data_IF_272512252575
#
_entry.id   IF_272512252575
#
_cell.length_a   1.000
_cell.length_b   1.000
_cell.length_c   1.000
_cell.angle_alpha   90.00
_cell.angle_beta   90.00
_cell.angle_gamma   90.00
#
_symmetry.space_group_name_H-M   'P 1'
#
loop_
_entity.id
_entity.type
_entity.pdbx_description
1 polymer ?
#
# COMPACT_ATOMS: atom_id res chain seq x y z
N UNK A 1 -11.76 44.22 10.25
CA UNK A 1 -10.44 42.96 10.12
C UNK A 1 -11.46 41.64 9.77
N UNK A 2 -11.12 41.39 8.31
CA UNK A 2 -11.27 40.08 7.74
C UNK A 2 -11.08 38.88 8.44
N UNK A 3 -11.61 38.25 8.79
CA UNK A 3 -11.20 36.99 9.32
C UNK A 3 -11.62 35.85 7.93
N UNK A 4 -10.89 35.39 7.74
CA UNK A 4 -10.98 34.19 6.57
C UNK A 4 -11.15 32.96 7.05
N UNK A 5 -12.41 32.52 7.37
CA UNK A 5 -12.57 30.68 8.41
C UNK A 5 -12.16 29.95 6.84
N UNK A 6 -11.74 28.44 7.01
CA UNK A 6 -11.53 27.59 6.08
C UNK A 6 -12.12 27.30 5.09
N UNK A 7 -13.11 27.79 4.70
CA UNK A 7 -14.25 28.10 3.74
C UNK A 7 -13.77 29.13 2.70
N UNK A 8 -13.71 29.90 3.35
CA UNK A 8 -13.01 31.39 2.17
C UNK A 8 -11.28 31.27 2.04
N UNK A 9 -10.71 30.84 2.70
CA UNK A 9 -9.72 29.76 2.15
C UNK A 9 -9.62 28.61 1.04
N UNK A 10 -10.41 28.40 0.96
CA UNK A 10 -10.79 27.31 0.43
C UNK A 10 -11.21 27.61 -0.97
N UNK A 11 -12.43 28.63 -1.19
CA UNK A 11 -12.60 29.62 -2.16
C UNK A 11 -11.60 30.31 -2.90
N UNK A 12 -10.55 31.37 -1.90
CA UNK A 12 -9.33 31.80 -2.39
C UNK A 12 -8.81 30.77 -3.49
N UNK A 13 -8.04 29.56 -2.42
CA UNK A 13 -7.13 28.90 -3.51
C UNK A 13 -7.85 28.29 -4.53
N UNK A 14 -9.38 28.14 -5.23
CA UNK A 14 -9.78 27.52 -6.17
C UNK A 14 -10.08 28.46 -6.96
N UNK A 15 -9.80 29.83 -6.84
CA UNK A 15 -9.30 30.53 -7.41
C UNK A 15 -7.96 30.97 -8.52
N UNK A 16 -6.89 30.47 -7.46
CA UNK A 16 -5.74 30.24 -7.55
C UNK A 16 -4.87 29.18 -7.64
N UNK A 17 -5.21 28.48 -9.12
CA UNK A 17 -5.18 26.97 -9.20
C UNK A 17 -3.59 27.21 -9.32
N UNK A 18 -2.95 28.58 -9.53
CA UNK A 18 -1.23 28.08 -9.98
C UNK A 18 -1.06 27.80 -8.11
N UNK A 19 -1.41 28.40 -7.25
CA UNK A 19 -1.27 28.41 -5.84
C UNK A 19 -1.19 27.06 -5.21
N UNK A 20 -2.33 26.17 -5.34
CA UNK A 20 -2.70 25.35 -5.50
C UNK A 20 -1.99 24.43 -5.79
N UNK A 21 -1.89 24.29 -7.11
CA UNK A 21 -0.80 23.11 -7.57
C UNK A 21 1.07 23.26 -6.99
N UNK A 22 1.68 24.36 -6.52
CA UNK A 22 2.73 24.78 -5.81
C UNK A 22 2.77 24.42 -4.37
N UNK A 23 1.54 23.89 -3.47
CA UNK A 23 1.39 23.97 -2.03
C UNK A 23 0.67 22.60 -2.16
N UNK A 24 1.05 21.37 -2.44
CA UNK A 24 0.58 20.20 -2.21
C UNK A 24 0.02 19.88 -1.15
N UNK A 25 0.03 19.99 -0.24
CA UNK A 25 -0.94 19.87 1.12
C UNK A 25 -1.88 20.86 1.42
N UNK A 26 -2.25 21.87 0.55
CA UNK A 26 -3.29 22.61 0.42
C UNK A 26 -4.26 21.96 -0.33
N UNK A 27 -4.29 21.66 -1.24
CA UNK A 27 -5.10 20.86 -2.12
C UNK A 27 -5.43 19.10 -2.06
N UNK A 28 -4.74 18.88 -0.73
CA UNK A 28 -5.08 17.32 -0.53
C UNK A 28 -6.03 17.81 0.84
N UNK A 29 -5.92 19.27 1.13
CA UNK A 29 -6.97 19.25 2.49
C UNK A 29 -8.23 20.34 1.90
N UNK A 30 -8.37 20.13 0.73
CA UNK A 30 -9.70 20.78 0.07
C UNK A 30 -10.20 19.20 -0.49
N UNK A 31 -11.43 18.51 0.25
CA UNK A 31 -12.05 17.54 -0.07
C UNK A 31 -12.80 17.53 -1.52
N UNK A 32 -13.08 18.88 -1.56
CA UNK A 32 -14.29 19.20 -2.84
C UNK A 32 -13.54 19.46 -3.86
N UNK A 33 -12.31 19.88 -4.06
CA UNK A 33 -11.15 19.59 -5.77
C UNK A 33 -11.16 18.34 -5.43
N UNK A 34 -10.58 17.89 -5.13
CA UNK A 34 -10.43 16.41 -5.21
C UNK A 34 -11.36 15.24 -5.38
N UNK A 35 -12.46 15.55 -4.49
CA UNK A 35 -13.93 14.87 -4.98
C UNK A 35 -13.78 15.04 -6.56
N UNK A 36 -14.20 16.62 -6.81
CA UNK A 36 -14.47 16.81 -8.26
C UNK A 36 -13.77 15.90 -9.34
N UNK A 37 -12.27 16.25 -8.77
CA UNK A 37 -11.10 16.00 -10.20
C UNK A 37 -11.56 13.84 -9.97
N UNK A 38 -11.48 13.09 -8.82
CA UNK A 38 -12.20 12.14 -8.95
C UNK A 38 -13.46 11.53 -9.02
N UNK A 39 -13.99 12.32 -9.05
CA UNK A 39 -15.55 12.04 -9.41
C UNK A 39 -15.36 11.92 -11.23
N UNK A 40 -15.03 13.07 -11.91
CA UNK A 40 -14.33 13.66 -13.27
C UNK A 40 -13.47 12.34 -13.93
N UNK A 41 -12.55 11.89 -13.08
CA UNK A 41 -11.98 10.98 -13.62
C UNK A 41 -12.23 8.98 -14.13
N UNK A 42 -13.38 8.90 -13.71
CA UNK A 42 -13.20 7.61 -12.69
C UNK A 42 -14.85 6.60 -13.53
N UNK A 43 -14.42 5.32 -13.82
CA UNK A 43 -15.16 4.77 -14.44
C UNK A 43 -14.87 3.28 -14.04
N UNK A 44 -15.15 2.50 -12.57
CA UNK A 44 -15.27 1.11 -12.43
C UNK A 44 -14.38 1.19 -11.13
N UNK A 45 -13.19 -0.03 -11.15
CA UNK A 45 -12.45 -0.36 -10.17
C UNK A 45 -10.95 0.90 -9.79
N UNK A 46 -10.70 1.48 -10.50
CA UNK A 46 -10.20 2.50 -10.55
C UNK A 46 -10.66 4.23 -9.88
N UNK A 47 -11.79 4.05 -9.75
CA UNK A 47 -12.88 4.88 -8.75
C UNK A 47 -12.16 4.55 -7.39
N UNK A 48 -12.49 3.52 -6.43
CA UNK A 48 -12.28 2.43 -5.52
C UNK A 48 -10.77 2.74 -4.89
N UNK A 49 -10.13 2.32 -5.94
CA UNK A 49 -8.51 2.99 -5.67
C UNK A 49 -8.04 4.35 -5.09
N UNK A 50 -8.67 4.98 -5.82
CA UNK A 50 -8.63 6.28 -6.34
C UNK A 50 -9.23 7.24 -4.33
N UNK A 51 -10.72 6.63 -4.58
CA UNK A 51 -11.17 6.84 -2.96
C UNK A 51 -9.94 6.55 -1.87
N UNK A 52 -9.46 5.06 -1.78
CA UNK A 52 -8.67 4.65 -0.74
C UNK A 52 -7.55 5.62 -0.69
N UNK A 53 -6.74 6.54 -2.06
CA UNK A 53 -5.74 6.93 -1.71
C UNK A 53 -6.27 8.33 -1.35
N UNK A 54 -7.12 8.67 -1.50
CA UNK A 54 -7.56 10.07 -1.18
C UNK A 54 -7.38 9.96 0.84
N UNK A 55 -8.09 9.06 1.22
CA UNK A 55 -8.42 8.84 2.46
C UNK A 55 -6.98 8.44 3.31
N UNK A 56 -6.10 8.01 2.92
CA UNK A 56 -4.92 8.27 3.81
C UNK A 56 -3.75 9.32 2.91
N UNK A 57 -4.32 10.29 2.21
CA UNK A 57 -3.91 11.05 1.17
C UNK A 57 -3.31 12.13 2.85
N UNK A 58 -4.06 12.61 3.75
CA UNK A 58 -3.66 13.43 4.90
C UNK A 58 -2.06 12.96 6.04
N UNK A 59 -2.28 11.72 5.38
CA UNK A 59 -1.00 11.24 6.38
C UNK A 59 0.46 11.05 5.34
N UNK A 60 0.61 11.45 4.30
CA UNK A 60 1.01 11.71 2.96
C UNK A 60 2.57 13.00 3.49
N UNK A 61 3.83 12.26 3.36
CA UNK A 61 4.68 13.27 3.43
C UNK A 61 5.90 13.15 2.25
N UNK A 62 5.34 14.37 1.60
CA UNK A 62 6.61 14.67 -0.04
C UNK A 62 7.88 14.57 0.65
N UNK A 63 8.43 13.79 0.39
CA UNK A 63 10.35 13.22 0.61
C UNK A 63 10.56 13.36 -0.65
N UNK A 64 12.25 13.86 -0.54
CA UNK A 64 13.00 14.08 -1.75
C UNK A 64 12.96 12.87 -2.64
N UNK A 65 12.50 11.56 -2.36
CA UNK A 65 12.29 10.87 -3.98
C UNK A 65 11.04 11.24 -4.42
N UNK A 66 10.00 11.22 -3.84
CA UNK A 66 8.91 12.00 -4.70
C UNK A 66 9.32 12.74 -5.66
N UNK A 67 10.22 14.06 -5.59
CA UNK A 67 10.62 14.70 -6.93
C UNK A 67 11.62 14.12 -7.73
N UNK A 68 12.14 13.31 -7.14
CA UNK A 68 12.87 12.29 -7.92
C UNK A 68 12.45 11.10 -8.98
N UNK A 69 11.18 11.04 -8.63
CA UNK A 69 10.13 10.02 -9.11
C UNK A 69 9.50 10.33 -10.05
N UNK A 70 9.26 12.24 -9.72
CA UNK A 70 8.34 12.55 -10.69
C UNK A 70 9.30 13.41 -12.45
N UNK A 71 10.40 13.66 -11.77
CA UNK A 71 11.48 13.81 -12.73
C UNK A 71 11.62 12.29 -13.82
N UNK A 72 11.69 11.53 -13.38
CA UNK A 72 12.10 10.03 -13.72
C UNK A 72 10.67 10.04 -14.55
N UNK A 73 9.67 9.97 -13.83
CA UNK A 73 8.74 9.83 -14.77
C UNK A 73 8.12 10.63 -15.97
N UNK A 74 8.59 11.70 -15.86
CA UNK A 74 8.40 13.06 -16.81
C UNK A 74 9.56 12.81 -17.90
N UNK A 75 10.63 12.29 -17.75
CA UNK A 75 11.50 12.21 -18.51
C UNK A 75 11.51 10.36 -19.50
N UNK A 76 11.24 9.33 -18.78
CA UNK A 76 11.26 8.49 -19.50
C UNK A 76 9.77 7.64 -19.22
N UNK A 77 8.45 8.52 -18.94
CA UNK A 77 7.56 8.02 -19.02
C UNK A 77 7.20 6.67 -18.37
N UNK A 78 7.81 6.05 -18.04
CA UNK A 78 7.95 4.78 -16.93
C UNK A 78 8.63 4.58 -15.81
N UNK A 79 8.46 4.27 -14.78
CA UNK A 79 8.87 4.05 -13.48
C UNK A 79 8.55 3.21 -12.96
N UNK A 80 9.44 1.90 -12.14
CA UNK A 80 9.74 1.49 -11.56
C UNK A 80 10.26 1.37 -10.28
N UNK A 81 9.60 1.28 -9.32
CA UNK A 81 9.69 1.76 -8.11
C UNK A 81 9.91 0.17 -7.65
N UNK A 82 11.10 0.84 -6.90
CA UNK A 82 11.86 -0.86 -6.07
C UNK A 82 11.79 -0.37 -4.03
N UNK A 83 11.74 -0.88 -3.68
CA UNK A 83 12.27 -0.91 -1.79
C UNK A 83 11.95 -2.12 -0.95
N UNK A 84 12.33 -1.69 0.50
CA UNK A 84 12.14 -3.16 1.28
C UNK A 84 10.62 -3.07 1.46
N UNK A 85 9.69 -4.08 1.95
CA UNK A 85 8.52 -4.06 2.60
C UNK A 85 8.13 -3.20 3.66
N UNK A 86 7.16 -2.66 3.28
CA UNK A 86 6.72 -1.32 4.36
C UNK A 86 7.26 -0.25 4.23
N UNK A 87 8.26 0.16 3.18
CA UNK A 87 8.98 1.64 2.79
C UNK A 87 8.52 2.89 2.54
N UNK A 88 7.46 2.61 1.89
CA UNK A 88 6.20 3.32 1.05
C UNK A 88 5.96 3.39 -0.40
N UNK A 89 6.32 2.68 -1.08
CA UNK A 89 6.59 2.43 -2.47
C UNK A 89 4.99 2.14 -2.84
N UNK A 90 3.90 1.97 -2.48
CA UNK A 90 2.66 1.93 -2.82
C UNK A 90 1.90 3.31 -2.51
N UNK A 91 2.37 3.87 -1.49
CA UNK A 91 1.87 4.97 -1.16
C UNK A 91 2.81 6.07 -1.96
N UNK A 92 3.52 5.99 -2.16
CA UNK A 92 4.33 7.27 -3.07
C UNK A 92 3.95 6.78 -4.64
N UNK A 93 3.61 5.73 -5.36
CA UNK A 93 2.89 5.44 -6.26
C UNK A 93 1.38 6.38 -6.62
N UNK A 94 0.57 5.87 -5.61
CA UNK A 94 -0.47 6.65 -5.42
C UNK A 94 -0.75 8.21 -5.61
N UNK A 95 0.38 8.60 -5.00
CA UNK A 95 0.46 10.00 -5.14
C UNK A 95 0.94 10.55 -5.91
N UNK A 96 2.04 9.88 -6.68
CA UNK A 96 2.38 10.03 -8.46
C UNK A 96 1.03 9.62 -8.85
N UNK A 97 0.17 8.78 -8.86
CA UNK A 97 -0.63 8.71 -9.71
C UNK A 97 -1.44 9.73 -9.42
N UNK A 98 -2.02 10.32 -8.34
CA UNK A 98 -2.65 11.70 -8.23
C UNK A 98 -2.68 12.91 -8.47
N UNK A 99 -1.35 13.32 -8.88
CA UNK A 99 -0.86 14.50 -9.33
C UNK A 99 -1.28 14.25 -10.73
N UNK A 100 -1.10 12.71 -11.62
CA UNK A 100 -1.13 12.94 -12.99
C UNK A 100 -2.87 13.25 -13.33
N UNK A 101 -3.71 12.61 -12.27
CA UNK A 101 -5.21 12.74 -12.24
C UNK A 101 -5.35 14.16 -12.36
N UNK A 102 -4.81 15.03 -11.62
CA UNK A 102 -5.06 16.73 -11.20
C UNK A 102 -4.81 17.11 -12.37
N UNK A 103 -3.43 16.68 -13.11
CA UNK A 103 -3.09 17.05 -14.86
C UNK A 103 -4.24 16.91 -15.64
N UNK A 104 -5.34 15.86 -15.79
CA UNK A 104 -6.33 15.39 -16.10
C UNK A 104 -5.96 14.02 -17.24
N UNK A 105 -5.06 13.37 -16.21
CA UNK A 105 -4.68 12.08 -16.39
C UNK A 105 -5.94 10.72 -16.16
N UNK A 106 -6.27 10.14 -17.16
CA UNK A 106 -7.31 8.75 -16.67
C UNK A 106 -6.30 8.19 -15.87
N UNK A 107 -6.62 7.08 -15.16
CA UNK A 107 -6.27 6.31 -13.75
C UNK A 107 -6.92 5.56 -14.22
N UNK A 108 -5.60 4.23 -14.94
CA UNK A 108 -5.94 3.03 -14.98
C UNK A 108 -5.36 2.03 -14.16
N UNK A 109 -6.07 1.34 -12.84
CA UNK A 109 -5.27 0.55 -12.27
C UNK A 109 -5.55 -0.98 -12.57
N UNK A 110 -3.99 -1.50 -12.65
CA UNK A 110 -3.95 -2.91 -12.98
C UNK A 110 -4.15 -4.08 -12.08
N UNK A 111 -4.49 -4.90 -11.99
CA UNK A 111 -4.95 -5.82 -10.90
C UNK A 111 -4.27 -7.17 -10.89
N UNK A 112 -4.07 -7.75 -12.30
CA UNK A 112 -3.86 -8.98 -12.44
C UNK A 112 -2.30 -9.55 -12.95
N UNK A 113 -2.98 -8.39 -14.52
CA UNK A 113 -1.49 -8.59 -15.52
C UNK A 113 -1.34 -7.52 -16.24
N UNK A 114 -0.10 -7.02 -17.29
CA UNK A 114 -0.27 -6.15 -17.95
C UNK A 114 -0.90 -6.48 -19.13
N UNK A 115 -1.58 -7.06 -19.75
CA UNK A 115 -2.75 -7.54 -20.59
C UNK A 115 -4.31 -6.47 -19.94
N UNK A 116 -4.31 -6.01 -19.24
CA UNK A 116 -5.01 -5.70 -18.49
C UNK A 116 -5.30 -4.16 -19.33
N UNK A 117 -4.00 -3.40 -18.97
CA UNK A 117 -3.06 -1.74 -19.60
C UNK A 117 -3.28 -2.17 -20.99
N UNK A 118 -3.10 -3.15 -22.02
CA UNK A 118 -3.01 -2.92 -22.93
C UNK A 118 -4.17 -2.91 -23.87
N UNK A 119 -5.65 -3.38 -22.81
CA UNK A 119 -6.98 -3.09 -23.24
C UNK A 119 -7.51 -2.06 -22.71
N UNK A 120 -6.87 -1.29 -22.67
CA UNK A 120 -7.77 0.04 -21.45
C UNK A 120 -6.29 1.04 -22.67
N UNK A 121 -5.59 1.16 -23.30
CA UNK A 121 -4.83 2.02 -24.35
C UNK A 121 -6.18 2.47 -24.77
N UNK A 122 -5.99 3.77 -24.94
CA UNK A 122 -6.64 5.03 -26.13
C UNK A 122 -5.77 5.61 -26.50
N UNK A 123 -5.75 5.88 -27.61
CA UNK A 123 -4.44 6.66 -28.68
C UNK A 123 -5.09 8.60 -28.21
N UNK A 124 -6.20 8.77 -27.85
CA UNK A 124 -6.11 10.40 -27.91
C UNK A 124 -6.47 10.74 -26.25
N UNK A 125 -6.40 9.86 -25.08
CA UNK A 125 -6.47 10.41 -24.01
C UNK A 125 -4.89 10.33 -22.99
N UNK A 126 -5.19 11.51 -21.94
CA UNK A 126 -4.05 10.85 -21.33
C UNK A 126 -4.16 10.12 -20.20
N UNK A 127 -3.26 9.02 -19.88
CA UNK A 127 -3.49 8.00 -19.43
C UNK A 127 -2.46 7.55 -18.75
N UNK A 128 -2.79 7.61 -17.10
CA UNK A 128 -1.67 6.61 -16.31
C UNK A 128 -2.17 5.28 -15.75
N UNK A 129 -1.49 4.37 -15.80
CA UNK A 129 -1.44 3.09 -15.81
C UNK A 129 -0.56 2.54 -14.73
N UNK A 130 -1.10 1.96 -13.53
CA UNK A 130 -0.54 1.29 -12.32
C UNK A 130 -0.58 0.28 -11.85
N UNK A 131 0.68 -0.62 -12.00
CA UNK A 131 0.62 -1.70 -11.46
C UNK A 131 1.69 -1.85 -10.18
N UNK A 132 0.32 -2.60 -9.26
CA UNK A 132 0.62 -2.31 -7.56
C UNK A 132 1.53 -3.97 -7.57
N UNK A 133 2.68 -3.95 -6.81
CA UNK A 133 3.32 -5.21 -6.04
C UNK A 133 3.55 -6.33 -7.19
N UNK A 134 4.16 -5.96 -8.65
CA UNK A 134 4.29 -6.78 -9.07
C UNK A 134 5.61 -7.69 -9.03
N UNK A 135 4.96 -9.29 -9.12
CA UNK A 135 5.68 -10.42 -8.82
C UNK A 135 5.66 -10.71 -6.84
N UNK A 136 5.22 -9.88 -6.04
CA UNK A 136 5.13 -9.93 -4.91
C UNK A 136 3.75 -11.19 -4.49
N UNK A 137 3.03 -11.00 -5.22
CA UNK A 137 2.00 -11.92 -4.85
C UNK A 137 1.91 -13.20 -5.80
N UNK A 138 2.70 -13.39 -6.89
CA UNK A 138 2.50 -14.38 -7.91
C UNK A 138 3.84 -14.42 -8.32
N UNK A 139 4.71 -14.47 -7.81
CA UNK A 139 6.26 -14.68 -8.10
C UNK A 139 6.36 -16.54 -9.62
N UNK A 140 5.92 -17.28 -8.51
CA UNK A 140 5.81 -18.42 -9.75
C UNK A 140 4.88 -18.30 -10.67
N UNK A 141 3.75 -17.99 -10.60
CA UNK A 141 3.13 -17.83 -11.82
C UNK A 141 3.62 -17.16 -12.81
N UNK A 142 4.09 -15.27 -12.37
CA UNK A 142 4.69 -14.73 -13.13
C UNK A 142 5.57 -15.57 -14.11
N UNK A 143 6.47 -16.08 -13.68
CA UNK A 143 7.55 -16.56 -14.29
C UNK A 143 6.89 -17.72 -15.49
N UNK A 144 6.11 -18.68 -15.37
CA UNK A 144 5.12 -19.44 -16.16
C UNK A 144 4.56 -18.88 -17.43
N UNK A 145 4.72 -17.22 -17.19
CA UNK A 145 3.31 -16.37 -18.32
C UNK A 145 3.97 -15.92 -18.97
N UNK A 146 5.49 -15.30 -19.11
CA UNK A 146 5.85 -14.71 -19.90
C UNK A 146 6.10 -12.85 -19.62
N UNK A 147 5.47 -12.80 -18.93
CA UNK A 147 4.71 -11.44 -18.24
C UNK A 147 5.92 -10.60 -17.94
N UNK A 148 7.34 -10.80 -17.70
CA UNK A 148 8.44 -9.95 -18.10
C UNK A 148 8.65 -9.69 -19.92
N UNK A 149 8.59 -10.01 -20.22
CA UNK A 149 8.41 -9.82 -21.75
C UNK A 149 7.54 -8.87 -22.18
N UNK A 150 6.07 -8.72 -21.55
CA UNK A 150 5.18 -7.99 -21.66
C UNK A 150 5.42 -6.73 -21.31
N UNK A 151 5.79 -6.63 -19.80
CA UNK A 151 6.08 -5.58 -19.17
C UNK A 151 6.84 -4.51 -20.10
N UNK A 152 8.04 -5.29 -20.18
CA UNK A 152 9.25 -4.69 -21.36
C UNK A 152 8.51 -3.82 -23.03
N UNK A 153 7.91 -4.68 -23.38
CA UNK A 153 7.06 -3.81 -24.82
C UNK A 153 5.88 -3.18 -24.05
N UNK A 154 5.25 -3.22 -22.82
CA UNK A 154 4.30 -2.11 -22.46
C UNK A 154 5.12 -0.70 -22.09
N UNK A 155 6.58 -1.22 -21.68
CA UNK A 155 7.40 0.24 -20.94
C UNK A 155 7.50 0.80 -22.61
N UNK A 156 8.07 0.20 -23.73
CA UNK A 156 8.64 0.75 -25.05
C UNK A 156 7.36 1.16 -25.85
N UNK A 157 5.81 1.12 -25.26
CA UNK A 157 4.79 1.27 -25.86
C UNK A 157 4.55 2.38 -25.19
N UNK A 158 4.99 2.75 -24.59
CA UNK A 158 4.78 4.08 -22.97
C UNK A 158 5.62 5.07 -23.16
N UNK A 159 6.71 4.58 -23.57
CA UNK A 159 7.81 5.39 -23.60
C UNK A 159 7.75 5.91 -25.38
N UNK A 160 6.70 5.60 -26.26
CA UNK A 160 7.10 5.93 -27.78
C UNK A 160 5.57 7.16 -27.52
N UNK A 161 4.70 6.89 -26.76
CA UNK A 161 3.19 7.68 -26.34
C UNK A 161 3.37 8.82 -25.60
N UNK A 162 2.97 10.10 -26.36
CA UNK A 162 3.33 11.50 -25.48
C UNK A 162 2.14 11.55 -23.90
N UNK A 163 1.02 11.03 -24.37
CA UNK A 163 0.13 11.34 -23.53
C UNK A 163 -0.22 10.42 -22.36
N UNK A 164 0.98 9.28 -22.04
CA UNK A 164 0.86 7.82 -21.28
C UNK A 164 2.04 8.12 -20.51
N UNK A 165 1.57 7.57 -18.92
CA UNK A 165 2.55 7.63 -18.04
C UNK A 165 2.29 5.53 -17.31
N UNK A 166 3.32 4.99 -17.28
CA UNK A 166 3.42 3.56 -16.13
C UNK A 166 4.45 3.65 -15.11
N UNK A 167 3.60 3.41 -13.75
CA UNK A 167 3.96 3.00 -12.72
C UNK A 167 3.67 1.64 -12.43
N UNK A 168 5.07 1.27 -11.76
CA UNK A 168 5.04 -0.28 -11.41
C UNK A 168 5.99 -0.03 -10.19
N UNK A 169 5.56 -1.12 -9.00
CA UNK A 169 5.89 -1.23 -7.83
C UNK A 169 6.03 -2.46 -7.32
N UNK A 170 7.31 -2.76 -7.15
CA UNK A 170 7.82 -4.09 -6.80
C UNK A 170 8.80 -4.09 -5.29
N UNK A 171 8.97 -5.63 -5.10
CA UNK A 171 10.13 -6.07 -3.83
C UNK A 171 12.00 -5.65 -4.65
N UNK A 172 12.32 -5.06 -4.15
CA UNK A 172 14.02 -5.40 -4.17
C UNK A 172 14.29 -6.63 -4.47
N UNK A 173 14.09 -7.62 -3.43
CA UNK A 173 14.44 -9.14 -3.59
C UNK A 173 14.26 -9.25 -4.90
N UNK A 174 13.08 -9.16 -5.13
CA UNK A 174 11.90 -10.01 -5.91
C UNK A 174 12.63 -9.69 -7.30
N UNK A 175 12.72 -8.57 -7.54
CA UNK A 175 12.87 -7.92 -8.32
C UNK A 175 14.37 -8.24 -8.63
N UNK A 176 15.44 -8.75 -7.64
CA UNK A 176 16.62 -8.75 -7.95
C UNK A 176 16.44 -10.61 -8.31
N UNK A 177 15.57 -11.56 -7.67
CA UNK A 177 15.76 -12.98 -7.99
C UNK A 177 14.88 -13.31 -9.41
N UNK A 178 14.21 -11.78 -10.05
CA UNK A 178 13.91 -12.07 -11.81
C UNK A 178 15.27 -12.06 -12.57
N UNK A 179 16.01 -13.13 -12.11
CA UNK A 179 17.01 -13.01 -13.54
C UNK A 179 17.34 -12.83 -14.63
N UNK A 180 15.72 -13.36 -14.96
CA UNK A 180 15.17 -13.36 -16.40
C UNK A 180 15.12 -11.58 -16.66
N UNK A 181 13.59 -11.02 -15.76
CA UNK A 181 13.72 -9.64 -16.44
C UNK A 181 14.95 -8.79 -16.24
N UNK A 182 16.22 -9.06 -15.72
CA UNK A 182 17.54 -8.28 -15.80
C UNK A 182 17.91 -8.81 -17.21
N UNK A 183 17.68 -10.23 -18.01
CA UNK A 183 18.68 -10.16 -18.65
C UNK A 183 17.71 -9.80 -20.23
N UNK A 184 16.68 -10.01 -19.64
CA UNK A 184 15.70 -9.25 -20.83
C UNK A 184 16.06 -7.85 -20.98
N UNK A 185 16.09 -6.85 -20.26
CA UNK A 185 16.50 -5.35 -20.03
C UNK A 185 17.82 -5.21 -21.04
N UNK A 186 18.82 -6.28 -20.46
CA UNK A 186 20.19 -6.61 -21.50
C UNK A 186 20.18 -7.03 -22.91
N UNK A 187 18.83 -8.08 -22.84
CA UNK A 187 18.92 -7.96 -24.37
C UNK A 187 18.39 -7.00 -25.23
N UNK A 188 17.60 -6.56 -25.04
CA UNK A 188 16.72 -5.69 -25.22
C UNK A 188 17.60 -3.82 -25.18
N UNK A 189 18.62 -4.12 -24.76
CA UNK A 189 19.72 -2.86 -24.66
C UNK A 189 19.23 -1.69 -23.69
N UNK A 190 17.60 -1.87 -23.06
CA UNK A 190 17.37 -0.92 -22.12
C UNK A 190 18.58 -0.89 -20.79
N UNK A 191 18.42 0.26 -20.76
CA UNK A 191 19.25 0.41 -19.29
C UNK A 191 18.30 0.12 -18.27
N UNK A 192 18.45 -0.40 -17.55
CA UNK A 192 16.93 -0.57 -16.23
C UNK A 192 17.42 0.33 -15.04
N UNK A 193 18.28 0.84 -14.75
CA UNK A 193 18.77 2.11 -13.81
C UNK A 193 17.78 3.40 -14.33
N UNK A 194 17.54 3.46 -16.05
CA UNK A 194 16.73 4.26 -15.94
C UNK A 194 15.71 5.06 -15.65
N UNK A 195 15.12 3.07 -15.80
CA UNK A 195 13.72 3.06 -15.21
C UNK A 195 13.54 2.73 -13.81
N UNK A 196 14.48 2.25 -12.96
CA UNK A 196 14.37 1.95 -11.78
C UNK A 196 14.66 2.96 -10.95
N UNK A 197 13.34 3.09 -9.64
CA UNK A 197 13.80 3.78 -8.73
C UNK A 197 13.96 3.36 -7.46
N UNK A 198 14.97 2.97 -6.63
CA UNK A 198 15.01 2.48 -5.25
C UNK A 198 14.70 3.60 -4.14
N UNK A 199 14.00 3.15 -3.02
CA UNK A 199 13.23 4.00 -2.26
C UNK A 199 14.51 4.02 -0.98
N UNK A 200 15.81 4.89 -1.46
CA UNK A 200 16.68 4.17 -0.06
C UNK A 200 15.83 4.70 1.15
N UNK A 201 16.63 4.61 2.12
CA UNK A 201 16.61 5.29 3.92
C UNK A 201 15.97 6.77 3.89
N UNK A 202 15.08 6.87 4.61
CA UNK A 202 14.70 7.98 4.88
C UNK A 202 15.46 8.79 5.49
N UNK A 203 15.91 10.31 5.39
CA UNK A 203 16.13 10.90 6.64
C UNK A 203 15.39 11.65 8.04
N UNK A 204 16.30 11.89 8.46
CA UNK A 204 15.59 11.75 10.12
C UNK A 204 14.67 13.12 9.89
N UNK A 205 14.59 13.75 9.14
CA UNK A 205 13.67 15.32 9.28
C UNK A 205 12.38 14.64 8.23
N UNK A 206 13.05 13.47 7.56
CA UNK A 206 11.36 12.48 6.82
C UNK A 206 10.90 11.85 7.94
N UNK A 207 11.55 10.81 8.71
CA UNK A 207 10.85 10.35 9.82
C UNK A 207 10.33 11.03 10.38
N UNK A 208 10.77 12.09 11.10
CA UNK A 208 10.16 13.35 11.75
C UNK A 208 8.67 13.14 11.48
N UNK A 209 8.54 13.96 10.16
CA UNK A 209 7.29 14.54 9.26
C UNK A 209 6.79 13.39 8.99
N UNK A 210 6.80 12.19 8.98
CA UNK A 210 6.08 10.68 8.83
C UNK A 210 5.08 10.46 9.91
N UNK A 211 6.11 10.43 11.30
CA UNK A 211 5.55 10.22 12.57
C UNK A 211 4.61 11.54 13.31
N UNK A 212 4.95 12.61 12.63
CA UNK A 212 3.90 13.89 13.06
C UNK A 212 2.65 13.53 12.53
N UNK A 213 3.14 13.52 11.05
CA UNK A 213 1.70 13.56 10.13
C UNK A 213 0.92 11.80 10.94
N UNK A 214 1.20 10.61 10.91
CA UNK A 214 0.32 9.85 11.96
C UNK A 214 -0.23 9.79 13.15
N UNK A 215 0.57 10.56 13.89
CA UNK A 215 0.19 11.27 15.21
C UNK A 215 -1.15 12.10 15.28
N UNK A 216 -0.63 13.38 14.47
CA UNK A 216 -1.51 14.04 13.94
C UNK A 216 -3.32 13.60 13.89
N UNK A 217 -3.08 12.99 12.37
CA UNK A 217 -3.92 12.12 11.77
C UNK A 217 -4.51 11.06 12.53
N UNK A 218 -4.09 10.46 13.49
CA UNK A 218 -4.58 9.51 14.02
C UNK A 218 -6.03 10.15 14.72
N UNK A 219 -6.89 8.55 15.25
CA UNK A 219 -7.44 9.03 16.61
C UNK A 219 -6.96 8.60 18.23
N UNK A 220 -5.70 8.50 17.94
CA UNK A 220 -5.30 8.74 19.37
C UNK A 220 -5.55 9.51 20.72
N UNK A 221 -6.16 8.90 21.61
CA UNK A 221 -6.34 9.55 22.97
C UNK A 221 -5.31 10.18 23.26
N UNK A 222 -5.12 11.67 23.76
CA UNK A 222 -4.06 12.78 24.34
C UNK A 222 -3.29 11.86 24.93
N UNK A 223 -3.76 10.82 26.03
CA UNK A 223 -2.89 10.44 26.95
C UNK A 223 -1.85 9.02 26.37
N UNK A 224 -2.07 8.40 25.38
CA UNK A 224 -1.00 8.09 24.44
C UNK A 224 0.22 8.84 23.53
N UNK A 225 -0.14 10.48 23.01
CA UNK A 225 0.06 11.17 22.76
C UNK A 225 1.50 11.72 23.94
N UNK A 226 0.98 11.59 24.54
CA UNK A 226 1.66 12.35 25.96
C UNK A 226 2.98 11.42 26.16
N UNK A 227 2.63 10.31 26.35
CA UNK A 227 3.65 9.45 26.57
C UNK A 227 4.48 8.95 25.72
N UNK A 228 4.43 9.25 23.90
CA UNK A 228 5.16 9.73 23.23
C UNK A 228 5.98 10.88 23.41
N UNK A 229 5.38 11.75 23.63
CA UNK A 229 6.28 13.25 23.38
C UNK A 229 7.02 13.02 25.08
N UNK A 230 6.43 12.46 26.36
CA UNK A 230 7.30 12.55 27.41
C UNK A 230 8.84 12.34 27.22
N UNK A 231 9.46 12.79 28.14
CA UNK A 231 11.52 12.88 27.70
C UNK A 231 11.71 12.83 26.13
N UNK A 232 10.71 13.27 25.34
CA UNK A 232 11.39 13.61 23.36
C UNK A 232 11.43 12.13 23.26
N UNK A 233 10.25 10.95 23.82
CA UNK A 233 10.48 9.69 23.73
C UNK A 233 10.17 9.48 21.46
N UNK A 234 9.94 10.00 21.51
CA UNK A 234 9.37 10.13 19.81
C UNK A 234 10.47 10.75 19.22
N UNK A 235 11.86 10.74 19.58
CA UNK A 235 13.36 11.26 18.99
C UNK A 235 13.83 9.71 19.20
N UNK A 236 13.84 8.93 19.89
CA UNK A 236 14.55 7.24 19.59
C UNK A 236 13.39 6.33 18.91
N UNK A 237 11.93 6.80 18.69
CA UNK A 237 11.49 5.97 17.65
C UNK A 237 11.96 6.59 15.87
N UNK A 238 11.93 8.32 15.64
CA UNK A 238 12.93 8.78 14.61
C UNK A 238 14.59 7.65 14.52
N UNK A 239 14.91 7.83 15.32
CA UNK A 239 16.69 7.64 14.62
C UNK A 239 16.86 5.64 15.54
N UNK A 240 15.31 5.05 15.55
CA UNK A 240 15.82 3.74 15.98
C UNK A 240 16.27 3.01 14.41
N UNK A 241 16.91 1.99 14.05
CA UNK A 241 17.88 1.56 12.74
C UNK A 241 16.29 0.83 12.08
N UNK A 242 15.47 -0.05 13.20
CA UNK A 242 14.58 -0.23 12.69
C UNK A 242 13.30 0.47 12.29
N UNK A 243 13.66 1.83 12.15
CA UNK A 243 12.31 2.98 11.64
C UNK A 243 11.94 2.19 10.30
N UNK A 244 9.98 2.38 10.11
CA UNK A 244 9.48 2.07 9.06
C UNK A 244 8.09 2.90 9.20
N UNK A 245 8.09 3.12 7.73
CA UNK A 245 6.76 3.95 8.17
C UNK A 245 5.46 2.97 8.31
N UNK A 246 5.67 1.97 7.47
CA UNK A 246 4.37 0.94 8.56
C UNK A 246 4.77 0.53 9.48
N UNK A 247 5.45 0.23 10.85
CA UNK A 247 5.67 0.39 11.88
C UNK A 247 5.03 1.78 12.72
N UNK A 248 5.34 2.54 12.20
CA UNK A 248 4.41 4.02 12.48
C UNK A 248 3.20 4.36 12.14
N UNK A 249 2.95 3.67 11.44
CA UNK A 249 1.49 3.40 11.19
C UNK A 249 0.70 2.60 11.84
N UNK A 250 1.54 1.30 12.30
CA UNK A 250 1.02 0.42 13.35
C UNK A 250 0.71 1.16 14.66
N UNK A 251 1.70 1.46 15.20
CA UNK A 251 1.57 1.65 16.27
C UNK A 251 0.68 3.35 16.63
N UNK A 252 0.20 3.96 16.13
CA UNK A 252 -0.08 5.03 15.88
C UNK A 252 -1.79 4.71 15.05
N UNK A 253 -1.94 3.59 15.24
CA UNK A 253 -3.14 3.13 15.01
C UNK A 253 -4.07 2.93 15.99
N UNK A 254 -4.87 4.12 16.55
CA UNK A 254 -6.12 3.60 17.16
C UNK A 254 -6.82 2.69 17.96
N UNK A 255 -7.26 1.89 16.79
CA UNK A 255 -8.17 0.81 17.03
C UNK A 255 -7.01 -0.47 17.54
N UNK A 256 -5.37 -1.07 17.08
CA UNK A 256 -4.88 -1.29 17.26
C UNK A 256 -4.09 -1.16 18.82
N UNK A 257 -4.27 -0.18 19.19
CA UNK A 257 -3.32 0.47 20.98
C UNK A 257 -4.81 0.32 21.75
N UNK A 258 -5.80 -0.12 21.64
CA UNK A 258 -7.28 0.43 22.25
C UNK A 258 -7.28 -0.91 23.51
N UNK A 259 -6.14 -1.74 23.34
CA UNK A 259 -6.31 -2.74 24.24
C UNK A 259 -4.86 -2.51 25.46
N UNK A 260 -4.17 -1.73 24.99
CA UNK A 260 -2.90 -1.05 25.67
C UNK A 260 -3.26 0.09 26.23
N UNK A 261 -2.49 -0.07 28.25
CA UNK A 261 -2.93 0.67 28.56
C UNK A 261 -1.86 2.09 28.36
N UNK A 262 -2.19 2.98 28.77
CA UNK A 262 -1.52 4.29 27.88
C UNK A 262 -0.11 4.15 28.96
N UNK A 263 -0.02 3.74 30.20
CA UNK A 263 1.09 3.97 30.83
C UNK A 263 2.31 2.38 30.03
N UNK A 264 1.39 1.66 29.29
CA UNK A 264 2.67 0.45 28.99
C UNK A 264 2.73 0.94 27.13
N UNK A 265 2.13 1.92 26.57
CA UNK A 265 2.25 2.63 25.32
C UNK A 265 3.46 2.57 24.82
N UNK A 266 4.88 3.24 25.92
CA UNK A 266 5.87 3.55 25.12
C UNK A 266 6.62 2.13 25.21
N UNK A 267 6.34 1.08 26.24
CA UNK A 267 6.74 0.24 26.20
C UNK A 267 6.75 -0.77 25.17
N UNK A 268 5.05 -0.85 24.47
CA UNK A 268 4.53 -1.38 23.29
C UNK A 268 5.25 -0.59 21.52
N UNK A 269 5.51 0.28 21.75
CA UNK A 269 6.62 0.74 20.99
C UNK A 269 7.62 0.65 20.90
N UNK A 270 8.45 0.35 22.21
CA UNK A 270 10.01 -0.19 22.25
C UNK A 270 9.86 -1.75 21.60
N UNK A 271 9.38 -2.47 22.10
CA UNK A 271 9.02 -3.92 21.77
C UNK A 271 8.88 -4.03 20.36
N UNK A 272 8.23 -3.32 19.40
CA UNK A 272 7.35 -3.43 17.94
C UNK A 272 8.61 -2.54 17.31
N UNK A 273 9.33 -1.55 17.82
CA UNK A 273 10.58 -1.54 16.65
C UNK A 273 11.96 -2.14 17.46
N UNK A 274 12.46 -3.14 18.58
CA UNK A 274 13.25 -3.85 19.12
C UNK A 274 12.90 -5.00 17.70
N UNK A 275 11.63 -6.07 17.58
CA UNK A 275 11.75 -6.99 17.10
C UNK A 275 10.01 -6.70 16.14
N UNK A 276 10.47 -6.39 14.99
CA UNK A 276 9.59 -6.40 14.09
C UNK A 276 8.83 -7.20 13.18
N UNK A 277 9.04 -8.35 13.61
CA UNK A 277 8.37 -9.62 13.63
C UNK A 277 7.59 -9.90 14.32
N UNK A 278 7.64 -9.42 15.55
CA UNK A 278 6.72 -9.52 16.83
C UNK A 278 5.54 -8.84 16.73
N UNK A 279 5.36 -7.75 15.43
CA UNK A 279 3.81 -6.71 15.13
C UNK A 279 3.06 -8.20 14.75
N UNK A 280 3.87 -9.14 14.12
CA UNK A 280 2.67 -10.27 13.60
C UNK A 280 2.44 -11.24 14.54
N UNK A 281 3.43 -11.45 14.83
CA UNK A 281 3.53 -12.29 16.37
C UNK A 281 2.11 -12.07 17.44
N UNK A 282 2.38 -11.18 17.96
CA UNK A 282 1.87 -10.21 19.20
C UNK A 282 0.42 -10.38 18.42
N UNK A 283 0.05 -9.66 17.61
CA UNK A 283 -1.16 -10.04 16.70
C UNK A 283 -1.79 -11.27 16.35
N UNK A 284 -1.27 -12.53 16.00
CA UNK A 284 -1.19 -13.66 15.41
C UNK A 284 -1.46 -14.53 17.16
N UNK A 285 -0.86 -14.12 17.84
CA UNK A 285 -0.76 -14.71 19.13
C UNK A 285 -1.94 -14.54 19.76
N UNK A 286 -1.93 -13.52 20.09
CA UNK A 286 -2.73 -12.59 21.07
C UNK A 286 -4.32 -12.26 20.63
N UNK A 287 -4.49 -12.31 19.63
CA UNK A 287 -5.54 -11.18 19.15
C UNK A 287 -6.55 -11.85 18.06
N UNK A 288 -5.25 -13.09 17.79
CA UNK A 288 -6.33 -14.44 16.92
C UNK A 288 -6.62 -15.56 18.03
N UNK A 289 -8.40 -16.01 17.73
CA UNK A 289 -8.80 -17.22 18.44
C UNK A 289 -7.59 -18.50 17.44
N UNK A 290 -7.62 -19.78 18.12
CA UNK A 290 -6.96 -21.01 17.06
C UNK A 290 -7.18 -20.96 15.38
N UNK A 291 -8.87 -20.84 15.42
CA UNK A 291 -9.74 -20.64 14.41
C UNK A 291 -9.34 -19.44 13.15
N UNK A 292 -9.28 -18.74 13.59
CA UNK A 292 -8.89 -17.21 13.30
C UNK A 292 -7.05 -17.46 12.62
N UNK A 293 -6.45 -17.89 13.27
CA UNK A 293 -4.88 -18.31 12.97
C UNK A 293 -5.09 -19.47 12.22
N UNK A 294 -5.87 -20.49 12.01
CA UNK A 294 -6.09 -21.31 10.92
C UNK A 294 -6.37 -21.02 9.29
N UNK A 295 -7.25 -20.02 9.19
CA UNK A 295 -7.57 -19.15 8.28
C UNK A 295 -6.31 -18.48 7.76
N UNK A 296 -5.87 -17.09 8.84
CA UNK A 296 -4.74 -16.77 8.08
C UNK A 296 -3.44 -17.75 7.71
N UNK A 297 -3.34 -18.94 8.00
CA UNK A 297 -2.52 -19.74 7.23
C UNK A 297 -2.93 -20.49 6.02
N UNK A 298 -4.38 -20.68 6.22
CA UNK A 298 -4.58 -21.03 4.95
C UNK A 298 -4.46 -20.17 3.61
N UNK A 299 -4.45 -19.01 3.95
CA UNK A 299 -4.90 -17.87 3.03
C UNK A 299 -3.28 -17.51 2.72
N UNK A 300 -2.37 -17.79 3.80
CA UNK A 300 -1.00 -17.87 3.61
C UNK A 300 -0.12 -18.66 2.88
N UNK A 301 -0.58 -19.87 2.86
CA UNK A 301 -0.09 -21.00 2.20
C UNK A 301 -0.88 -21.35 0.36
N UNK A 302 -1.91 -20.61 0.59
CA UNK A 302 -2.80 -20.56 -0.88
C UNK A 302 -2.02 -19.50 -1.58
N UNK A 303 -0.98 -18.55 -0.86
CA UNK A 303 -0.02 -17.91 -1.85
C UNK A 303 -0.87 -16.29 -2.87
N UNK A 304 -1.95 -16.28 -2.81
CA UNK A 304 -2.97 -15.61 -3.75
C UNK A 304 -4.41 -15.15 -2.86
N UNK A 305 -5.22 -14.16 -3.25
CA UNK A 305 -6.22 -14.18 -2.82
C UNK A 305 -7.10 -16.00 -3.05
N UNK A 306 -8.00 -15.78 -2.11
CA UNK A 306 -8.74 -16.99 -2.01
C UNK A 306 -10.44 -17.08 -2.06
N UNK A 307 -11.06 -17.53 -2.76
CA UNK A 307 -12.50 -17.53 -2.70
C UNK A 307 -13.13 -17.58 -1.06
N UNK A 308 -14.11 -16.80 -0.77
CA UNK A 308 -14.64 -17.44 0.52
C UNK A 308 -15.33 -18.95 0.21
N UNK A 309 -16.06 -19.56 -0.50
CA UNK A 309 -15.67 -20.81 -0.60
C UNK A 309 -14.68 -21.65 -0.40
N UNK A 310 -13.74 -21.18 -1.07
CA UNK A 310 -12.20 -22.33 -1.13
C UNK A 310 -12.06 -22.00 0.12
N UNK A 311 -11.45 -21.17 1.01
CA UNK A 311 -11.71 -21.09 2.12
C UNK A 311 -12.49 -21.97 2.93
N UNK A 312 -13.52 -21.48 3.20
CA UNK A 312 -14.76 -22.51 4.19
C UNK A 312 -14.14 -23.73 3.88
N UNK A 313 -14.03 -24.41 2.67
CA UNK A 313 -13.80 -25.75 2.37
C UNK A 313 -12.63 -26.39 2.82
N UNK A 314 -11.24 -25.11 2.80
CA UNK A 314 -9.73 -25.62 3.03
C UNK A 314 -10.49 -25.50 4.63
N UNK A 315 -10.66 -24.37 5.50
CA UNK A 315 -10.89 -24.39 6.81
C UNK A 315 -11.55 -25.23 7.68
N UNK A 316 -12.82 -25.96 7.16
CA UNK A 316 -13.50 -26.77 7.49
C UNK A 316 -12.97 -28.50 7.39
N UNK A 317 -12.22 -28.58 6.61
CA UNK A 317 -11.01 -29.48 6.13
C UNK A 317 -10.11 -29.67 7.23
N UNK A 318 -9.27 -28.77 7.86
CA UNK A 318 -8.57 -28.47 8.92
C UNK A 318 -9.04 -28.99 10.09
N UNK A 319 -10.19 -27.83 10.13
CA UNK A 319 -10.81 -28.61 11.64
C UNK A 319 -11.40 -29.68 11.58
N UNK A 320 -12.14 -30.74 11.04
CA UNK A 320 -12.78 -32.02 10.67
C UNK A 320 -11.79 -32.87 10.79
N UNK A 321 -10.18 -32.75 10.57
CA UNK A 321 -8.83 -33.04 10.85
C UNK A 321 -8.14 -32.85 12.49
N UNK A 322 -8.32 -31.80 13.29
CA UNK A 322 -7.78 -31.62 14.49
C UNK A 322 -8.82 -32.01 15.34
N UNK A 323 -9.80 -32.68 14.84
CA UNK A 323 -10.69 -33.07 15.91
C UNK A 323 -12.12 -31.77 16.39
N UNK A 324 -11.43 -30.80 16.28
CA UNK A 324 -12.26 -29.77 16.18
C UNK A 324 -14.22 -29.87 16.26
N UNK A 325 -14.54 -29.54 17.09
CA UNK A 325 -16.04 -29.67 16.50
C UNK A 325 -16.65 -28.01 16.02
N UNK A 326 -16.84 -28.01 15.10
CA UNK A 326 -16.80 -26.45 14.65
C UNK A 326 -18.17 -26.96 13.81
N UNK A 327 -19.15 -25.44 13.82
CA UNK A 327 -20.70 -25.18 12.99
C UNK A 327 -20.21 -24.40 12.02
N UNK A 328 -21.20 -24.20 10.97
CA UNK A 328 -20.94 -23.02 10.38
C UNK A 328 -20.85 -21.76 10.59
N UNK A 329 -21.33 -21.17 11.76
CA UNK A 329 -21.19 -20.07 12.64
C UNK A 329 -19.80 -20.07 12.93
N UNK A 330 -19.01 -20.58 13.51
CA UNK A 330 -17.70 -20.34 13.81
C UNK A 330 -16.10 -20.05 12.44
N UNK A 331 -16.80 -20.22 11.36
CA UNK A 331 -16.73 -19.83 9.93
C UNK A 331 -16.68 -18.54 9.77
N UNK A 332 -17.76 -17.86 10.11
CA UNK A 332 -18.15 -16.67 9.86
C UNK A 332 -17.26 -15.29 11.28
N UNK A 333 -17.41 -16.21 12.20
CA UNK A 333 -16.79 -15.33 13.62
C UNK A 333 -15.75 -15.68 13.18
N UNK A 334 -14.44 -16.42 13.03
CA UNK A 334 -13.41 -16.64 13.05
C UNK A 334 -12.82 -15.41 11.50
N UNK A 335 -13.39 -15.67 10.60
CA UNK A 335 -13.14 -15.11 9.48
C UNK A 335 -13.34 -13.51 9.63
N UNK A 336 -14.52 -13.27 10.56
CA UNK A 336 -14.58 -11.90 11.06
C UNK A 336 -13.31 -10.67 11.54
N UNK A 337 -13.01 -12.11 12.94
CA UNK A 337 -12.35 -11.81 13.70
C UNK A 337 -10.63 -11.69 13.22
N UNK A 338 -10.43 -12.71 11.79
CA UNK A 338 -8.80 -12.71 11.08
C UNK A 338 -9.17 -11.40 10.43
N UNK A 339 -10.30 -10.94 9.80
CA UNK A 339 -10.35 -9.52 8.92
C UNK A 339 -10.41 -8.10 9.61
N UNK A 340 -9.27 -7.74 8.78
CA UNK A 340 -8.69 -6.13 9.60
C UNK A 340 -7.26 -6.76 10.43
N UNK A 341 -7.42 -7.58 11.30
CA UNK A 341 -5.82 -8.24 12.00
C UNK A 341 -4.87 -8.89 10.97
N UNK A 342 -5.48 -9.83 10.16
CA UNK A 342 -4.25 -10.63 9.34
C UNK A 342 -4.40 -10.66 7.93
N UNK A 343 -6.10 -10.65 7.61
CA UNK A 343 -7.00 -10.94 6.25
C UNK A 343 -7.38 -9.75 6.23
N UNK A 344 -7.55 -9.68 4.68
CA UNK A 344 -8.61 -8.46 3.98
C UNK A 344 -9.43 -9.22 3.43
N UNK A 345 -10.79 -8.74 3.63
CA UNK A 345 -11.81 -9.25 2.74
C UNK A 345 -12.27 -8.38 1.40
N UNK A 346 -11.91 -9.08 0.35
CA UNK A 346 -12.28 -8.32 -0.51
C UNK A 346 -13.67 -9.19 -1.09
N UNK A 347 -14.48 -7.70 -1.81
CA UNK A 347 -15.78 -7.89 -2.20
C UNK A 347 -15.77 -7.81 -3.77
N UNK A 348 -15.72 -8.32 -4.86
CA UNK A 348 -16.02 -8.03 -6.17
C UNK A 348 -17.23 -7.17 -6.74
N UNK A 349 -17.10 -6.32 -7.29
CA UNK A 349 -18.21 -5.32 -7.70
C UNK A 349 -18.96 -5.77 -8.72
N UNK A 350 -18.34 -6.96 -9.50
CA UNK A 350 -19.10 -7.55 -10.70
C UNK A 350 -20.11 -8.69 -10.78
N UNK A 351 -19.58 -9.04 -9.61
CA UNK A 351 -20.80 -10.77 -9.20
C UNK A 351 -21.02 -11.10 -7.92
N UNK A 352 -20.54 -9.64 -7.05
CA UNK A 352 -20.83 -9.97 -5.32
C UNK A 352 -19.72 -10.65 -4.74
N UNK A 353 -19.13 -11.70 -5.72
CA UNK A 353 -18.03 -12.86 -4.92
C UNK A 353 -16.84 -12.16 -4.21
N UNK A 354 -16.93 -12.99 -2.84
CA UNK A 354 -15.94 -13.04 -1.64
C UNK A 354 -14.77 -13.15 -1.74
N UNK A 355 -14.04 -12.90 -1.64
CA UNK A 355 -12.53 -13.68 -1.40
C UNK A 355 -11.67 -12.58 -0.42
N UNK A 356 -11.00 -13.54 -0.17
CA UNK A 356 -9.59 -13.25 1.07
C UNK A 356 -8.26 -13.29 0.48
N UNK A 357 -7.74 -12.19 1.08
CA UNK A 357 -5.83 -12.18 0.86
C UNK A 357 -5.48 -11.93 2.30
N UNK A 358 -3.74 -11.93 2.56
CA UNK A 358 -3.35 -11.62 3.57
C UNK A 358 -3.46 -10.07 4.03
N UNK A 359 -3.46 -9.37 5.02
CA UNK A 359 -3.54 -7.89 4.83
C UNK A 359 -2.43 -7.30 4.48
N UNK A 360 -1.13 -8.18 4.83
CA UNK A 360 0.63 -7.77 4.36
C UNK A 360 1.41 -8.82 4.29
N UNK A 361 1.92 -8.76 3.23
CA UNK A 361 2.58 -10.08 2.24
C UNK A 361 3.99 -10.37 3.50
N UNK A 362 4.64 -9.38 4.78
CA UNK A 362 5.29 -10.10 4.91
C UNK A 362 4.71 -10.90 6.64
N UNK A 363 3.52 -11.04 6.87
CA UNK A 363 2.90 -11.80 7.56
C UNK A 363 3.02 -13.60 6.95
N UNK A 364 2.35 -13.25 5.42
CA UNK A 364 2.97 -14.60 4.76
C UNK A 364 4.41 -15.38 4.93
N UNK A 365 5.14 -14.00 4.99
CA UNK A 365 6.70 -14.53 5.21
C UNK A 365 7.06 -14.97 6.80
N UNK A 366 6.60 -14.10 7.68
CA UNK A 366 6.29 -14.44 9.12
C UNK A 366 5.72 -15.77 9.30
N UNK A 367 4.44 -16.06 9.21
CA UNK A 367 3.60 -17.45 8.66
C UNK A 367 4.94 -19.15 8.22
N UNK A 368 5.34 -18.41 7.11
CA UNK A 368 6.10 -19.38 6.94
C UNK A 368 7.01 -19.97 7.60
N UNK A 369 7.89 -19.34 7.93
CA UNK A 369 8.94 -18.91 9.08
C UNK A 369 8.60 -19.85 10.13
N UNK A 370 7.66 -19.35 11.22
CA UNK A 370 7.13 -20.52 11.82
C UNK A 370 6.17 -21.92 12.00
N UNK A 371 5.74 -21.75 10.43
CA UNK A 371 5.18 -22.98 10.22
C UNK A 371 6.05 -23.71 8.67
N UNK A 372 7.10 -23.95 8.66
CA UNK A 372 8.43 -24.43 7.70
C UNK A 372 7.33 -26.00 7.18
N UNK A 373 7.24 -25.97 6.04
CA UNK A 373 6.41 -26.45 5.18
C UNK A 373 7.51 -27.78 4.78
#
# INVERSE_FOLDING_TARGET
SDIFGSEDLNDLLSKYREVEEKHYKLWLSSSNVLRAIVNAAITGRSAYKLEEVNDFSAKYVRTSIHDEALDKLEKMRSIIITGEPGIGKTTLANHLCLNYVIDGYEFCYIEESISEAESLIENDRKQIFYFDDFLGRNYLLALGRHEDSHILNFIKRIGNAKGKRFILTSRSTVLNQGKRLSELFNIENINRNEYELTIKKLTALEKAKILYNHVWFSSLDEKYIDELYKEKRYRLVINHDNYNPRLVSFVTDAHKVADIRPDNYWQYIEETLEDPSDIWGHVYDNQLDEHAKYLACVVSFNGREISEESLKNAFLHIVNRAEIKFGYSDFVLSAKLATGAVINRIISGRDNSTAYDLFNPALGDFLLHRYPT
#
